data_IF_208855841397
#
_entry.id   IF_208855841397
#
_cell.length_a   1.000
_cell.length_b   1.000
_cell.length_c   1.000
_cell.angle_alpha   90.00
_cell.angle_beta   90.00
_cell.angle_gamma   90.00
#
_symmetry.space_group_name_H-M   'P 1'
#
loop_
_entity.id
_entity.type
_entity.pdbx_description
1 polymer ?
#
# COMPACT_ATOMS: atom_id res chain seq x y z
N UNK A 1 8.93 -20.20 -28.05
CA UNK A 1 7.80 -20.48 -27.61
C UNK A 1 7.05 -18.51 -27.69
N UNK A 2 6.00 -18.53 -27.85
CA UNK A 2 5.28 -17.00 -28.06
C UNK A 2 4.77 -16.75 -26.40
N UNK A 3 4.74 -15.52 -25.95
CA UNK A 3 4.49 -15.63 -24.71
C UNK A 3 2.51 -15.91 -24.82
N UNK A 4 1.88 -15.90 -25.88
CA UNK A 4 0.85 -16.17 -25.80
C UNK A 4 0.60 -17.89 -25.62
N UNK A 5 1.66 -18.70 -26.04
CA UNK A 5 1.44 -19.81 -25.96
C UNK A 5 1.77 -20.09 -24.63
N UNK A 6 2.93 -19.90 -23.84
CA UNK A 6 3.14 -20.08 -22.54
C UNK A 6 1.99 -19.08 -21.76
N UNK A 7 1.16 -17.94 -21.76
CA UNK A 7 0.15 -17.43 -20.67
C UNK A 7 -1.09 -18.46 -20.66
N UNK A 8 -1.64 -18.73 -21.96
CA UNK A 8 -2.66 -18.92 -22.08
C UNK A 8 -2.71 -20.24 -22.96
N UNK A 9 -2.27 -21.25 -23.58
CA UNK A 9 -2.00 -22.39 -24.33
C UNK A 9 -1.48 -23.39 -23.32
N UNK A 10 -0.47 -23.39 -22.69
CA UNK A 10 0.14 -24.46 -21.91
C UNK A 10 -0.10 -24.40 -20.92
N UNK A 11 -1.07 -23.24 -20.07
CA UNK A 11 -1.09 -22.58 -18.88
C UNK A 11 -2.11 -23.50 -17.93
N UNK A 12 -1.69 -23.84 -16.78
CA UNK A 12 -2.57 -24.40 -15.85
C UNK A 12 -3.46 -23.73 -15.01
N UNK A 13 -4.64 -23.72 -15.20
CA UNK A 13 -5.81 -22.85 -14.37
C UNK A 13 -6.30 -23.77 -13.03
N UNK A 14 -6.22 -24.70 -13.27
CA UNK A 14 -7.00 -24.95 -11.43
C UNK A 14 -6.02 -26.19 -11.44
N UNK A 15 -5.86 -26.70 -10.17
CA UNK A 15 -4.92 -28.08 -9.57
C UNK A 15 -6.26 -28.73 -9.00
N UNK A 16 -6.29 -30.03 -8.39
CA UNK A 16 -6.98 -30.80 -7.76
C UNK A 16 -6.67 -30.34 -6.43
N UNK A 17 -7.70 -29.88 -5.76
CA UNK A 17 -7.41 -29.71 -3.95
C UNK A 17 -7.78 -31.10 -3.27
N UNK A 18 -6.59 -31.42 -2.63
CA UNK A 18 -6.99 -32.82 -1.73
C UNK A 18 -7.22 -32.59 -0.34
N UNK A 19 -7.09 -33.32 0.62
CA UNK A 19 -7.16 -33.36 2.50
C UNK A 19 -5.63 -32.74 2.64
N UNK A 20 -4.37 -33.26 1.74
CA UNK A 20 -3.06 -32.64 2.15
C UNK A 20 -2.68 -31.08 1.63
N UNK A 21 -4.19 -30.87 0.87
CA UNK A 21 -3.77 -29.39 -0.27
C UNK A 21 -4.02 -29.10 -1.57
N UNK A 22 -3.51 -28.67 -2.05
CA UNK A 22 -3.69 -28.25 -3.82
C UNK A 22 -2.30 -28.58 -4.53
N UNK A 23 -2.75 -29.62 -4.95
CA UNK A 23 -1.35 -30.80 -5.67
C UNK A 23 -0.77 -29.52 -7.10
N UNK A 24 0.35 -28.79 -6.18
CA UNK A 24 1.12 -28.05 -7.23
C UNK A 24 2.13 -29.00 -7.92
N UNK A 25 1.77 -30.54 -7.75
CA UNK A 25 2.92 -30.98 -8.85
C UNK A 25 2.96 -31.00 -10.20
N UNK A 26 1.62 -30.50 -10.94
CA UNK A 26 1.38 -30.05 -12.38
C UNK A 26 1.99 -29.25 -12.66
N UNK A 27 1.98 -27.75 -11.75
CA UNK A 27 2.45 -26.49 -12.17
C UNK A 27 4.33 -26.59 -11.87
N UNK A 28 4.49 -27.56 -11.19
CA UNK A 28 5.85 -28.02 -11.56
C UNK A 28 6.53 -28.96 -12.36
N UNK A 29 5.76 -29.32 -13.16
CA UNK A 29 5.92 -30.83 -14.36
C UNK A 29 5.82 -29.28 -15.77
N UNK A 30 5.33 -28.72 -15.74
CA UNK A 30 5.60 -27.62 -16.67
C UNK A 30 6.79 -27.03 -16.58
N UNK A 31 7.98 -27.12 -16.10
CA UNK A 31 9.25 -26.55 -15.93
C UNK A 31 9.71 -25.73 -17.15
N UNK A 32 8.27 -24.57 -16.63
CA UNK A 32 8.78 -23.01 -17.22
C UNK A 32 7.84 -23.53 -18.58
N UNK A 33 7.45 -24.12 -19.59
CA UNK A 33 6.90 -24.05 -20.56
C UNK A 33 5.40 -23.56 -20.68
N UNK A 34 5.01 -23.65 -19.51
CA UNK A 34 3.54 -22.56 -19.24
C UNK A 34 3.47 -21.99 -17.77
N UNK A 35 2.16 -20.96 -17.89
CA UNK A 35 2.09 -20.43 -16.57
C UNK A 35 1.32 -21.31 -16.22
N UNK A 36 1.60 -21.28 -14.36
CA UNK A 36 0.66 -22.15 -13.57
C UNK A 36 -0.72 -20.44 -12.69
N UNK A 37 -1.33 -20.82 -13.63
CA UNK A 37 -2.79 -19.57 -13.20
C UNK A 37 -3.49 -20.35 -11.99
N UNK A 38 -3.04 -21.77 -11.79
CA UNK A 38 -3.55 -22.31 -10.49
C UNK A 38 -3.41 -21.61 -8.95
N UNK A 39 -2.61 -20.75 -8.82
CA UNK A 39 -1.98 -19.94 -7.75
C UNK A 39 -3.09 -18.84 -7.81
N UNK A 40 -3.26 -18.20 -8.31
CA UNK A 40 -3.89 -16.96 -8.54
C UNK A 40 -5.30 -17.32 -8.08
N UNK A 41 -5.95 -18.33 -8.98
CA UNK A 41 -7.61 -19.02 -8.65
C UNK A 41 -7.50 -19.59 -7.00
N UNK A 42 -6.63 -20.53 -6.53
CA UNK A 42 -6.83 -21.12 -5.20
C UNK A 42 -6.31 -20.01 -3.88
N UNK A 43 -5.44 -18.59 -4.85
CA UNK A 43 -4.57 -17.89 -3.70
C UNK A 43 -5.99 -16.24 -3.48
N UNK A 44 -6.24 -16.20 -4.34
CA UNK A 44 -7.36 -14.85 -5.17
C UNK A 44 -7.92 -13.61 -3.92
N UNK A 45 -8.49 -14.82 -3.27
CA UNK A 45 -8.71 -14.02 -1.62
C UNK A 45 -8.32 -14.04 -0.74
N UNK A 46 -7.44 -14.31 -0.70
CA UNK A 46 -5.63 -13.97 0.47
C UNK A 46 -4.94 -12.95 -0.57
N UNK A 47 -4.72 -12.77 -1.84
CA UNK A 47 -4.39 -11.50 -2.39
C UNK A 47 -5.01 -10.06 -2.31
N UNK A 48 -6.17 -10.70 -2.32
CA UNK A 48 -7.66 -9.18 -2.33
C UNK A 48 -7.86 -8.63 -0.83
N UNK A 49 -7.74 -10.00 0.10
CA UNK A 49 -8.11 -9.20 1.56
C UNK A 49 -7.41 -9.68 2.35
N UNK A 50 -6.27 -10.42 1.80
CA UNK A 50 -5.00 -10.86 3.61
C UNK A 50 -6.02 -11.92 4.01
N UNK A 51 -5.84 -11.40 5.66
CA UNK A 51 -6.23 -12.09 6.42
C UNK A 51 -7.36 -11.97 7.25
N UNK A 52 -8.13 -10.91 6.85
CA UNK A 52 -9.14 -10.75 6.93
C UNK A 52 -10.07 -11.64 6.94
N UNK A 53 -11.27 -12.24 8.11
CA UNK A 53 -11.78 -13.17 8.12
C UNK A 53 -13.17 -12.74 7.06
N UNK A 54 -13.37 -14.26 7.15
CA UNK A 54 -14.11 -14.77 5.90
C UNK A 54 -15.23 -14.42 5.56
N UNK A 55 -16.13 -14.54 6.72
CA UNK A 55 -17.65 -14.03 6.03
C UNK A 55 -17.49 -12.52 6.20
N UNK A 56 -16.61 -11.88 6.59
CA UNK A 56 -16.76 -10.56 6.42
C UNK A 56 -15.83 -9.57 5.31
N UNK A 57 -15.63 -10.67 4.34
CA UNK A 57 -14.84 -10.62 2.96
C UNK A 57 -15.31 -9.38 1.96
N UNK A 58 -16.76 -8.84 2.41
CA UNK A 58 -17.96 -7.89 1.78
C UNK A 58 -17.17 -6.56 2.15
N UNK A 59 -16.90 -6.46 3.34
CA UNK A 59 -16.06 -5.06 4.01
C UNK A 59 -15.24 -4.21 3.46
N UNK A 60 -13.94 -5.09 3.26
CA UNK A 60 -12.81 -4.59 2.34
C UNK A 60 -13.09 -3.88 0.87
N UNK A 61 -14.29 -5.47 0.30
CA UNK A 61 -14.43 -5.39 -0.70
C UNK A 61 -15.25 -4.22 -1.26
N UNK A 62 -16.19 -3.39 -0.80
CA UNK A 62 -16.70 -2.06 -0.28
C UNK A 62 -16.00 -1.61 -0.56
N UNK A 63 -14.87 -1.33 0.57
CA UNK A 63 -14.07 -0.24 0.56
C UNK A 63 -12.77 -0.06 -0.75
N UNK A 64 -12.51 -0.99 -1.57
CA UNK A 64 -11.84 -1.08 -2.62
C UNK A 64 -13.07 -0.71 -3.63
N UNK A 65 -14.08 -0.76 -3.93
CA UNK A 65 -14.69 -0.43 -4.74
C UNK A 65 -15.07 1.28 -4.64
N UNK A 66 -15.52 1.68 -3.35
CA UNK A 66 -15.26 2.87 -2.63
C UNK A 66 -13.98 3.96 -3.40
N UNK A 67 -12.54 3.31 -2.78
CA UNK A 67 -11.57 4.08 -2.91
C UNK A 67 -11.77 3.79 -5.06
N UNK A 68 -12.00 2.81 -5.83
CA UNK A 68 -12.27 3.03 -6.93
C UNK A 68 -12.90 4.12 -7.77
N UNK A 69 -13.95 3.67 -6.81
CA UNK A 69 -14.91 5.08 -7.51
C UNK A 69 -14.70 6.70 -7.34
N UNK A 70 -14.10 6.89 -6.08
CA UNK A 70 -13.35 7.80 -5.35
C UNK A 70 -12.43 8.18 -6.29
N UNK A 71 -11.51 7.51 -7.23
CA UNK A 71 -10.51 8.12 -8.14
C UNK A 71 -11.07 8.62 -8.81
N UNK A 72 -11.87 7.57 -9.63
CA UNK A 72 -12.96 7.90 -10.71
C UNK A 72 -13.06 9.25 -10.45
N UNK A 73 -14.06 9.62 -9.58
CA UNK A 73 -14.79 11.05 -9.09
C UNK A 73 -13.63 11.90 -9.24
N UNK A 74 -12.55 11.43 -8.83
CA UNK A 74 -11.34 12.76 -8.94
C UNK A 74 -10.34 12.77 -9.65
N UNK A 75 -10.15 11.87 -10.67
CA UNK A 75 -9.64 12.20 -11.93
C UNK A 75 -10.55 12.80 -13.14
N UNK A 76 -12.40 12.78 -13.02
CA UNK A 76 -12.52 13.69 -13.74
C UNK A 76 -12.60 14.76 -13.38
N UNK A 77 -11.88 16.20 -14.02
CA UNK A 77 -11.89 17.36 -14.50
C UNK A 77 -13.70 18.46 -13.50
N UNK A 78 -14.36 17.50 -13.95
CA UNK A 78 -15.71 18.27 -13.77
C UNK A 78 -16.17 18.25 -12.49
N UNK A 79 -15.54 17.19 -11.45
CA UNK A 79 -15.96 17.34 -10.47
C UNK A 79 -14.98 18.10 -9.25
N UNK A 80 -14.08 18.72 -9.96
CA UNK A 80 -13.20 19.47 -9.22
C UNK A 80 -13.85 20.81 -8.41
N UNK A 81 -14.63 20.78 -7.01
CA UNK A 81 -15.18 21.55 -6.62
C UNK A 81 -14.73 21.70 -5.04
N UNK A 82 -14.67 22.59 -4.00
CA UNK A 82 -14.67 22.09 -2.58
C UNK A 82 -15.70 20.91 -2.44
N UNK A 83 -16.80 20.57 -2.34
CA UNK A 83 -17.73 19.77 -2.19
C UNK A 83 -16.97 17.98 -2.09
N UNK A 84 -15.97 17.96 -3.48
CA UNK A 84 -14.93 17.10 -3.51
C UNK A 84 -14.23 16.32 -2.06
N UNK A 85 -13.54 17.86 -1.75
CA UNK A 85 -12.60 17.16 -0.40
C UNK A 85 -13.95 16.96 0.71
N UNK A 86 -15.03 17.10 0.87
CA UNK A 86 -16.09 16.31 1.55
C UNK A 86 -16.40 15.38 1.21
N UNK A 87 -16.77 14.97 -0.23
CA UNK A 87 -16.68 13.69 -0.71
C UNK A 87 -15.37 12.69 0.00
N UNK A 88 -14.13 12.98 -0.09
CA UNK A 88 -13.23 12.23 0.14
C UNK A 88 -13.60 11.79 1.84
N UNK A 89 -13.21 13.51 2.77
CA UNK A 89 -13.41 12.72 3.79
C UNK A 89 -14.68 11.98 4.40
N UNK A 90 -16.10 11.80 3.80
CA UNK A 90 -17.22 11.10 4.12
C UNK A 90 -16.56 9.93 3.77
N UNK A 91 -15.79 9.68 2.41
CA UNK A 91 -16.10 8.05 2.01
C UNK A 91 -14.30 7.22 2.98
N UNK A 92 -13.58 8.89 2.94
CA UNK A 92 -12.58 8.12 3.93
C UNK A 92 -13.11 7.29 5.30
N UNK A 93 -13.69 8.08 5.81
CA UNK A 93 -14.34 7.99 7.19
C UNK A 93 -15.19 6.96 6.99
N UNK A 94 -16.43 6.49 6.22
CA UNK A 94 -16.88 5.39 5.87
C UNK A 94 -15.87 4.51 5.81
N UNK A 95 -14.84 4.53 4.68
CA UNK A 95 -13.62 3.38 5.11
C UNK A 95 -13.63 2.74 6.61
N UNK A 96 -13.15 3.82 6.88
CA UNK A 96 -12.20 3.73 8.37
C UNK A 96 -13.70 2.88 9.38
N UNK A 97 -14.31 3.34 9.26
CA UNK A 97 -15.90 2.37 9.98
C UNK A 97 -16.01 1.30 9.79
N UNK A 98 -16.01 0.89 8.17
CA UNK A 98 -16.31 -0.32 7.80
C UNK A 98 -14.79 -1.38 7.83
N UNK A 99 -13.46 -0.83 8.00
CA UNK A 99 -12.81 -1.79 8.35
C UNK A 99 -12.31 -1.84 9.79
N UNK A 100 -12.93 -0.61 10.47
CA UNK A 100 -12.34 -1.37 12.06
C UNK A 100 -13.87 -2.59 12.94
N UNK A 101 -15.05 -1.95 12.38
CA UNK A 101 -16.21 -2.17 12.44
C UNK A 101 -16.53 -2.20 14.29
N UNK A 102 -17.28 -2.30 14.79
CA UNK A 102 -17.66 -2.42 16.52
C UNK A 102 -18.68 -1.03 16.51
N UNK A 103 -19.17 -0.89 15.50
CA UNK A 103 -20.49 -0.19 15.51
C UNK A 103 -21.07 -0.37 14.52
N UNK A 104 -22.69 0.06 14.83
CA UNK A 104 -23.64 -0.89 13.56
C UNK A 104 -24.04 -2.29 13.69
N UNK A 105 -23.19 -2.72 15.46
CA UNK A 105 -23.36 -4.35 15.15
C UNK A 105 -22.56 -5.31 13.93
N UNK A 106 -21.33 -4.31 13.61
CA UNK A 106 -20.29 -4.57 12.63
C UNK A 106 -19.35 -5.79 13.64
N UNK A 107 -18.53 -6.65 13.44
CA UNK A 107 -18.01 -7.48 14.12
C UNK A 107 -16.82 -6.01 14.20
N UNK A 108 -15.92 -6.39 16.18
CA UNK A 108 -14.37 -5.56 15.50
C UNK A 108 -13.46 -6.37 14.88
N UNK A 109 -13.13 -6.08 13.66
CA UNK A 109 -12.07 -6.50 13.23
C UNK A 109 -10.57 -6.00 13.79
N UNK A 110 -9.69 -6.64 14.34
CA UNK A 110 -7.89 -5.77 14.96
C UNK A 110 -7.01 -5.46 13.71
N UNK A 111 -6.36 -4.61 13.57
CA UNK A 111 -5.09 -4.34 12.37
C UNK A 111 -4.55 -4.85 11.94
N UNK A 112 -3.94 -6.07 13.03
CA UNK A 112 -3.29 -6.66 12.60
C UNK A 112 -3.74 -8.11 11.39
N UNK A 113 -5.39 -7.95 11.23
CA UNK A 113 -5.46 -9.04 10.42
C UNK A 113 -6.44 -8.03 8.80
N UNK A 114 -5.91 -6.85 9.12
CA UNK A 114 -6.12 -6.13 7.73
C UNK A 114 -4.76 -5.96 6.48
N UNK A 115 -5.11 -6.53 5.36
CA UNK A 115 -4.36 -6.96 4.47
C UNK A 115 -4.64 -6.91 3.01
N UNK A 116 -4.09 -7.70 2.11
CA UNK A 116 -4.25 -6.92 0.53
C UNK A 116 -5.06 -5.97 -0.07
N UNK A 117 -5.45 -5.49 -1.11
CA UNK A 117 -5.54 -4.58 -1.45
C UNK A 117 -6.40 -3.24 -1.07
N UNK A 118 -7.16 -3.31 -0.06
CA UNK A 118 -7.21 -2.26 0.71
C UNK A 118 -6.21 -1.71 1.46
N UNK A 119 -5.48 -1.94 2.11
CA UNK A 119 -4.53 -1.74 2.90
C UNK A 119 -3.20 -1.39 1.63
N UNK A 120 -3.45 -1.67 0.71
CA UNK A 120 -2.33 -1.12 0.00
C UNK A 120 -3.30 0.22 -0.57
N UNK A 121 -4.06 0.07 -1.02
CA UNK A 121 -4.92 1.53 -1.31
C UNK A 121 -4.99 2.42 -0.41
N UNK A 122 -5.22 2.15 0.71
CA UNK A 122 -4.60 3.02 1.91
C UNK A 122 -3.71 3.45 2.12
N UNK A 123 -2.39 2.78 2.14
CA UNK A 123 -1.28 3.20 2.66
C UNK A 123 -0.54 4.19 1.11
N UNK A 124 -0.89 3.47 -0.03
CA UNK A 124 -0.76 4.59 -1.09
C UNK A 124 -1.66 6.16 -1.65
N UNK A 125 -2.48 5.78 -0.85
CA UNK A 125 -3.44 6.93 -0.65
C UNK A 125 -2.24 8.19 0.15
N UNK A 126 -2.56 7.69 1.83
CA UNK A 126 -1.90 8.54 2.54
C UNK A 126 -0.87 8.79 2.55
N UNK A 127 0.05 7.76 2.34
CA UNK A 127 1.47 7.89 1.85
C UNK A 127 1.63 9.33 0.74
N UNK A 128 1.18 8.98 -0.73
CA UNK A 128 0.96 9.91 -1.38
C UNK A 128 0.76 11.31 -1.01
N UNK A 129 -0.51 11.66 -0.62
CA UNK A 129 -1.02 12.64 -0.15
C UNK A 129 0.06 13.73 1.11
N UNK A 130 0.27 12.36 2.10
CA UNK A 130 1.31 13.13 3.44
C UNK A 130 3.01 13.39 2.65
N UNK A 131 3.56 12.46 1.51
CA UNK A 131 4.68 12.71 1.21
C UNK A 131 4.66 13.65 -0.16
N UNK A 132 3.69 14.71 -0.55
CA UNK A 132 3.65 15.26 -1.34
C UNK A 132 4.61 16.48 -0.79
N UNK A 133 3.43 17.14 -0.15
CA UNK A 133 3.62 18.30 1.14
C UNK A 133 4.98 18.44 1.33
N UNK A 134 5.39 16.92 2.36
CA UNK A 134 6.68 17.39 2.97
C UNK A 134 7.75 17.04 1.94
N UNK A 135 7.51 16.21 0.77
CA UNK A 135 8.93 16.62 -0.46
C UNK A 135 9.11 18.03 -1.08
N UNK A 136 7.48 18.77 -0.68
CA UNK A 136 7.97 20.13 -1.36
C UNK A 136 8.83 20.80 -0.58
N UNK A 137 8.44 21.19 0.64
CA UNK A 137 9.28 21.40 1.88
C UNK A 137 10.79 21.32 1.85
N UNK A 138 11.40 19.56 1.85
CA UNK A 138 12.93 19.51 1.83
C UNK A 138 13.12 19.89 0.17
N UNK A 139 12.90 19.53 -1.04
CA UNK A 139 13.21 20.05 -2.32
C UNK A 139 13.15 21.99 -2.01
N UNK A 140 12.72 22.76 -0.99
CA UNK A 140 12.63 24.20 -1.16
C UNK A 140 13.47 24.25 -0.26
N UNK A 141 13.60 23.43 1.11
CA UNK A 141 14.91 23.34 2.40
C UNK A 141 16.42 23.14 1.76
N UNK A 142 16.53 22.59 0.66
CA UNK A 142 17.75 21.63 0.19
C UNK A 142 18.53 23.27 -1.09
N UNK A 143 16.90 24.52 -1.24
CA UNK A 143 17.59 25.44 -1.78
C UNK A 143 17.76 27.12 -1.20
N UNK A 144 17.30 26.12 0.63
CA UNK A 144 17.66 27.19 1.50
C UNK A 144 18.97 27.82 1.32
N UNK A 145 19.18 29.59 2.19
CA UNK A 145 20.73 29.71 1.94
C UNK A 145 21.17 29.50 3.41
N UNK A 146 20.18 28.94 4.61
CA UNK A 146 20.77 28.74 5.68
C UNK A 146 21.52 27.12 5.92
N UNK A 147 23.14 27.16 5.84
CA UNK A 147 23.51 25.97 5.63
C UNK A 147 22.84 25.03 6.63
N UNK A 148 22.47 25.15 7.77
CA UNK A 148 21.90 24.15 9.01
C UNK A 148 20.79 23.27 8.29
N UNK A 149 19.56 24.20 7.99
CA UNK A 149 18.33 23.80 7.08
C UNK A 149 19.09 22.98 5.64
N UNK A 150 19.63 23.49 4.53
CA UNK A 150 20.23 22.49 3.52
C UNK A 150 20.81 21.29 3.96
N UNK A 151 21.51 21.33 4.85
CA UNK A 151 22.53 20.30 5.20
C UNK A 151 21.91 19.14 5.24
N UNK A 152 20.86 19.35 6.44
CA UNK A 152 20.37 18.68 7.54
C UNK A 152 18.49 18.05 5.98
N UNK A 153 18.31 18.69 5.21
CA UNK A 153 17.60 18.29 3.95
C UNK A 153 18.63 17.57 3.13
N UNK A 154 19.69 17.66 2.73
CA UNK A 154 20.42 16.36 1.80
C UNK A 154 20.76 15.54 2.71
N UNK A 155 21.24 15.48 4.09
CA UNK A 155 21.87 14.25 4.44
C UNK A 155 20.12 13.14 4.65
N UNK A 156 18.90 14.04 5.13
CA UNK A 156 17.88 13.45 4.78
C UNK A 156 17.85 12.34 3.58
N UNK A 157 17.56 13.26 2.46
CA UNK A 157 17.80 12.58 1.10
C UNK A 157 17.94 11.63 1.16
N UNK A 158 19.90 11.86 1.11
CA UNK A 158 20.84 10.95 0.56
C UNK A 158 20.61 9.75 1.34
N UNK A 159 20.94 9.96 3.06
CA UNK A 159 20.25 8.33 3.94
C UNK A 159 18.96 7.39 3.39
N UNK A 160 18.08 8.35 3.03
CA UNK A 160 16.75 7.66 2.92
C UNK A 160 16.81 6.92 1.42
N UNK A 161 17.50 7.67 0.50
CA UNK A 161 17.62 6.92 -1.02
C UNK A 161 18.19 5.91 -0.57
N UNK A 162 19.64 5.53 0.35
CA UNK A 162 20.99 4.77 -0.05
C UNK A 162 20.34 3.73 0.91
N UNK A 163 19.13 3.44 1.61
CA UNK A 163 18.39 2.47 2.54
C UNK A 163 17.16 2.00 1.49
N UNK A 164 17.32 0.62 1.24
CA UNK A 164 16.14 -0.45 1.09
C UNK A 164 14.86 0.16 1.45
N UNK A 165 13.64 0.11 0.91
CA UNK A 165 12.38 0.27 1.92
C UNK A 165 11.87 -0.44 2.82
N UNK A 166 12.41 -1.78 2.21
CA UNK A 166 12.16 -3.18 3.00
C UNK A 166 13.11 -3.34 4.62
N UNK A 167 13.90 -2.94 4.51
CA UNK A 167 14.48 -2.45 5.84
C UNK A 167 14.32 -1.25 6.50
N UNK A 168 13.64 -0.13 5.71
CA UNK A 168 13.06 0.76 7.13
C UNK A 168 11.97 0.23 7.25
N UNK A 169 10.64 -0.79 6.52
CA UNK A 169 9.62 -1.28 6.89
C UNK A 169 10.23 -2.29 8.23
N UNK A 170 11.46 -3.12 8.00
CA UNK A 170 11.23 -3.86 9.10
C UNK A 170 11.95 -3.43 10.24
N UNK A 171 12.82 -1.91 10.24
CA UNK A 171 13.07 -1.35 11.03
C UNK A 171 12.15 -0.63 12.03
N UNK A 172 10.87 -0.20 11.36
CA UNK A 172 9.54 0.31 11.64
C UNK A 172 8.94 -0.64 12.64
N UNK A 173 8.66 -1.53 11.78
CA UNK A 173 7.64 -2.93 11.88
C UNK A 173 8.37 -3.81 13.55
N UNK A 174 9.25 -4.24 13.37
CA UNK A 174 10.06 -4.95 13.89
C UNK A 174 10.86 -4.62 15.08
N UNK A 175 11.93 -3.68 14.70
CA UNK A 175 12.49 -3.36 15.56
C UNK A 175 12.52 -1.96 16.29
N UNK A 176 11.78 -1.04 16.26
CA UNK A 176 11.01 0.29 16.42
C UNK A 176 10.44 0.09 17.80
N UNK A 177 9.53 -1.24 17.69
CA UNK A 177 8.73 -1.11 19.24
C UNK A 177 9.89 -2.10 20.19
N UNK A 178 10.65 -2.39 20.28
CA UNK A 178 11.73 -3.20 21.64
C UNK A 178 12.47 -1.44 22.06
N UNK A 179 12.12 -0.50 21.43
CA UNK A 179 12.69 0.80 22.21
C UNK A 179 11.59 1.75 22.79
N UNK A 180 10.28 0.68 22.66
CA UNK A 180 9.00 1.43 23.42
C UNK A 180 8.95 0.99 24.36
N UNK A 181 8.50 1.61 25.77
CA UNK A 181 8.57 1.26 26.85
C UNK A 181 6.88 0.01 26.98
N UNK A 182 7.72 -0.86 27.74
CA UNK A 182 6.27 -1.91 28.09
C UNK A 182 5.01 -1.08 28.26
N UNK A 183 3.93 -1.90 27.59
CA UNK A 183 2.74 -0.96 27.09
C UNK A 183 2.51 0.16 26.08
N UNK A 184 3.61 0.66 26.02
CA UNK A 184 3.33 1.62 24.66
C UNK A 184 3.12 0.54 23.12
N UNK A 185 1.74 0.37 22.75
CA UNK A 185 1.37 -0.27 21.71
C UNK A 185 1.49 0.93 20.33
N UNK A 186 2.17 1.07 19.49
CA UNK A 186 1.72 1.73 18.88
C UNK A 186 1.29 0.57 17.19
N UNK A 187 0.44 1.31 16.24
CA UNK A 187 -0.35 0.61 15.82
C UNK A 187 0.78 0.12 14.20
N UNK A 188 0.74 -1.34 13.72
CA UNK A 188 1.11 -1.70 13.35
C UNK A 188 1.54 -1.14 11.57
N UNK A 189 0.29 -0.57 11.18
CA UNK A 189 -0.12 -0.08 9.96
C UNK A 189 0.53 1.69 10.21
N UNK A 190 -0.08 2.21 11.38
CA UNK A 190 0.73 3.72 11.63
C UNK A 190 2.28 3.54 11.29
N UNK A 191 3.04 2.63 11.90
CA UNK A 191 4.55 2.46 12.02
C UNK A 191 4.88 2.43 10.57
N UNK A 192 4.14 1.58 9.55
CA UNK A 192 4.59 1.35 8.22
C UNK A 192 4.09 2.24 7.51
N UNK A 193 2.71 2.98 7.66
CA UNK A 193 2.51 3.95 7.10
C UNK A 193 3.43 6.04 6.94
N UNK A 194 4.29 5.86 7.81
CA UNK A 194 5.09 6.52 8.40
C UNK A 194 6.45 6.54 7.35
N UNK A 195 7.16 5.07 8.05
CA UNK A 195 8.19 4.84 6.79
C UNK A 195 7.83 4.83 5.37
N UNK A 196 6.49 4.21 4.88
CA UNK A 196 6.44 4.88 3.28
C UNK A 196 5.88 6.14 3.14
N UNK A 197 5.73 7.18 4.27
CA UNK A 197 5.68 8.42 4.05
C UNK A 197 6.71 9.29 3.60
N UNK A 198 7.89 8.82 4.65
CA UNK A 198 9.47 8.97 4.72
C UNK A 198 10.27 8.69 3.49
N UNK A 199 10.34 7.55 2.82
CA UNK A 199 10.74 7.14 1.70
C UNK A 199 9.99 7.64 0.72
N UNK A 200 8.81 7.91 0.48
CA UNK A 200 8.55 8.59 -0.35
C UNK A 200 8.47 10.01 -1.19
N UNK A 201 8.71 10.63 0.24
CA UNK A 201 8.87 12.02 0.62
C UNK A 201 10.44 12.51 -0.17
N UNK A 202 11.54 11.53 0.02
CA UNK A 202 12.82 11.86 0.02
C UNK A 202 13.27 11.34 -2.13
N UNK A 203 12.56 10.32 -2.36
CA UNK A 203 12.89 10.17 -4.03
C UNK A 203 11.71 11.45 -4.25
N UNK A 204 10.17 11.76 -3.82
CA UNK A 204 9.54 12.89 -4.77
C UNK A 204 10.23 13.91 -4.29
N UNK A 205 11.37 14.70 -3.28
CA UNK A 205 11.82 15.47 -3.06
C UNK A 205 13.01 15.89 -4.25
N UNK A 206 13.26 14.89 -4.91
CA UNK A 206 14.39 14.90 -5.81
C UNK A 206 13.57 14.90 -7.23
N UNK A 207 12.46 14.51 -7.57
CA UNK A 207 11.76 14.68 -8.52
C UNK A 207 11.04 16.45 -8.61
N UNK A 208 10.83 16.84 -7.92
CA UNK A 208 9.90 18.15 -7.23
C UNK A 208 11.72 19.08 -7.85
N UNK A 209 12.97 19.19 -7.21
CA UNK A 209 13.76 19.62 -7.21
C UNK A 209 14.62 19.71 -8.89
N UNK A 210 14.05 18.43 -9.59
CA UNK A 210 14.48 18.42 -10.97
C UNK A 210 13.50 19.00 -11.69
N UNK A 211 12.39 19.74 -11.43
CA UNK A 211 11.22 19.79 -11.96
C UNK A 211 11.49 21.59 -12.24
N UNK A 212 12.35 22.26 -10.51
CA UNK A 212 12.55 23.48 -10.43
C UNK A 212 13.81 24.01 -11.09
N UNK A 213 14.80 22.78 -11.19
CA UNK A 213 15.76 22.89 -12.37
C UNK A 213 15.67 23.19 -13.60
N UNK A 214 14.43 22.36 -14.03
CA UNK A 214 14.18 22.39 -15.31
C UNK A 214 13.79 23.34 -16.50
N UNK A 215 13.08 24.46 -15.11
CA UNK A 215 12.41 25.99 -15.64
C UNK A 215 13.70 27.08 -15.52
#
# INVERSE_FOLDING_TARGET
MGFIDWAFVNAIWSVPVTAQGAQTQACRALNGTGACWAVVTEKHRFILFGTYPYEEHWRPAVCVALFIGLYIVSAMRRFWRPALALVWLATLALIGVLMWGGVFGLSYVPQERWGGLVITLILATFGIALAFPLSILVALGRRSRMPAIKTLCILYVELIRGVPLISLLFMASVMFPLFLPEGMNIDKLLRAQIAIILFAAAYLAEVVRAGLQAL
#
